data_IF_892660831974
#
_entry.id   IF_892660831974
#
_cell.length_a   1.000
_cell.length_b   1.000
_cell.length_c   1.000
_cell.angle_alpha   90.00
_cell.angle_beta   90.00
_cell.angle_gamma   90.00
#
_symmetry.space_group_name_H-M   'P 1'
#
loop_
_entity.id
_entity.type
_entity.pdbx_description
1 polymer ?
#
# COMPACT_ATOMS: atom_id res chain seq x y z
N UNK A 1 -0.96 -9.12 -23.42
CA UNK A 1 -0.68 -10.11 -22.36
C UNK A 1 -1.54 -9.34 -20.99
N UNK A 2 -1.04 -8.67 -20.37
CA UNK A 2 -1.73 -8.45 -19.12
C UNK A 2 -2.96 -8.00 -18.77
N UNK A 3 -4.11 -7.26 -19.92
CA UNK A 3 -5.39 -7.27 -20.33
C UNK A 3 -5.75 -8.19 -20.20
N UNK A 4 -5.15 -9.49 -21.35
CA UNK A 4 -5.82 -10.93 -21.53
C UNK A 4 -5.54 -11.90 -19.92
N UNK A 5 -4.80 -11.68 -19.60
CA UNK A 5 -4.94 -12.06 -17.97
C UNK A 5 -6.05 -11.78 -16.96
N UNK A 6 -6.03 -10.38 -16.99
CA UNK A 6 -7.14 -9.67 -15.89
C UNK A 6 -8.64 -9.95 -16.37
N UNK A 7 -8.63 -9.74 -17.65
CA UNK A 7 -10.12 -10.22 -18.50
C UNK A 7 -10.30 -11.41 -17.89
N UNK A 8 -9.61 -12.68 -18.16
CA UNK A 8 -9.69 -14.07 -18.24
C UNK A 8 -9.85 -14.63 -16.16
N UNK A 9 -9.43 -13.59 -15.79
CA UNK A 9 -9.51 -14.02 -14.29
C UNK A 9 -11.06 -13.23 -13.84
N UNK A 10 -11.30 -11.69 -14.42
CA UNK A 10 -12.80 -11.19 -14.22
C UNK A 10 -14.21 -12.06 -15.09
N UNK A 11 -13.83 -12.38 -15.86
CA UNK A 11 -14.41 -13.03 -16.43
C UNK A 11 -14.98 -14.42 -16.10
N UNK A 12 -14.74 -15.12 -15.44
CA UNK A 12 -14.52 -16.41 -14.63
C UNK A 12 -15.05 -16.13 -13.38
N UNK A 13 -14.23 -15.19 -12.39
CA UNK A 13 -14.07 -15.49 -10.99
C UNK A 13 -14.70 -13.84 -10.55
N UNK A 14 -15.74 -14.09 -9.61
CA UNK A 14 -16.54 -13.12 -8.62
C UNK A 14 -15.46 -12.76 -7.87
N UNK A 15 -14.28 -11.14 -8.02
CA UNK A 15 -13.64 -10.63 -7.48
C UNK A 15 -14.05 -9.23 -6.17
N UNK A 16 -13.88 -9.84 -5.08
CA UNK A 16 -14.78 -8.83 -3.99
C UNK A 16 -13.76 -7.60 -3.83
N UNK A 17 -12.28 -7.58 -4.38
CA UNK A 17 -11.73 -6.76 -3.84
C UNK A 17 -10.42 -6.80 -4.47
N UNK A 18 -9.52 -5.74 -4.97
CA UNK A 18 -8.35 -5.44 -5.50
C UNK A 18 -7.20 -5.05 -5.24
N UNK A 19 -5.81 -5.56 -4.80
CA UNK A 19 -4.56 -4.55 -4.21
C UNK A 19 -3.91 -4.65 -6.05
N UNK A 20 -3.25 -3.44 -5.78
CA UNK A 20 -2.37 -2.76 -7.08
C UNK A 20 -0.89 -2.30 -6.33
N UNK A 21 -0.06 -3.22 -6.80
CA UNK A 21 1.33 -2.84 -6.18
C UNK A 21 2.34 -1.70 -7.37
N UNK A 22 3.49 -2.42 -7.59
CA UNK A 22 4.50 -1.61 -8.40
C UNK A 22 3.87 -2.24 -9.84
N UNK A 23 3.39 -0.80 -10.28
CA UNK A 23 3.28 -1.43 -12.01
C UNK A 23 4.70 0.07 -12.78
N UNK A 24 5.46 -1.09 -13.49
CA UNK A 24 6.39 -0.49 -14.04
C UNK A 24 6.93 0.74 -15.06
N UNK A 25 5.42 0.55 -16.04
CA UNK A 25 5.31 1.56 -16.53
C UNK A 25 4.33 2.19 -17.48
N UNK A 26 4.36 3.13 -18.14
CA UNK A 26 2.52 4.04 -18.49
C UNK A 26 1.71 2.74 -18.63
N UNK A 27 2.66 2.39 -19.98
CA UNK A 27 1.46 1.13 -20.64
C UNK A 27 0.91 0.32 -19.99
N UNK A 28 1.73 -0.32 -18.72
CA UNK A 28 1.52 -1.14 -17.62
C UNK A 28 0.73 -0.53 -16.88
N UNK A 29 0.23 0.99 -16.41
CA UNK A 29 -0.94 1.39 -15.75
C UNK A 29 -1.91 1.43 -16.83
N UNK A 30 -2.17 1.67 -17.82
CA UNK A 30 -3.05 2.04 -18.77
C UNK A 30 -3.59 0.69 -19.33
N UNK A 31 -3.00 -0.38 -19.31
CA UNK A 31 -3.42 -1.70 -19.57
C UNK A 31 -4.19 -2.58 -18.10
N UNK A 32 -3.81 -1.76 -16.55
CA UNK A 32 -4.33 -2.18 -15.63
C UNK A 32 -5.45 -1.11 -15.28
N UNK A 33 -5.50 -0.18 -16.20
CA UNK A 33 -6.52 0.94 -15.40
C UNK A 33 -8.01 0.66 -16.55
N UNK A 34 -7.63 0.45 -17.86
CA UNK A 34 -8.72 -0.36 -18.75
C UNK A 34 -9.39 -1.30 -18.31
N UNK A 35 -8.49 -2.26 -17.77
CA UNK A 35 -9.32 -3.91 -17.55
C UNK A 35 -10.23 -3.61 -16.64
N UNK A 36 -9.54 -2.46 -15.57
CA UNK A 36 -10.16 -2.52 -14.37
C UNK A 36 -11.35 -1.33 -14.64
N UNK A 37 -12.01 -0.90 -15.87
CA UNK A 37 -12.87 0.05 -15.97
C UNK A 37 -14.38 -0.17 -15.65
N UNK A 38 -14.41 -1.62 -15.27
CA UNK A 38 -16.13 -2.12 -15.22
C UNK A 38 -16.00 -2.50 -13.91
N UNK A 39 -14.73 -2.68 -13.20
CA UNK A 39 -14.92 -2.89 -11.83
C UNK A 39 -15.26 -2.34 -10.76
N UNK A 40 -16.22 -2.99 -9.52
CA UNK A 40 -16.72 -1.56 -9.05
C UNK A 40 -16.58 -2.24 -7.17
N UNK A 41 -15.66 -2.96 -6.77
CA UNK A 41 -15.44 -2.95 -5.67
C UNK A 41 -14.36 -2.05 -5.18
N UNK A 42 -14.11 -2.46 -4.09
CA UNK A 42 -12.55 -1.86 -3.64
C UNK A 42 -11.60 -2.18 -3.90
N UNK A 43 -10.28 -1.16 -4.62
CA UNK A 43 -8.76 -1.06 -4.87
C UNK A 43 -8.53 -0.21 -3.59
N UNK A 44 -7.11 -0.95 -3.59
CA UNK A 44 -6.20 -0.79 -2.91
C UNK A 44 -5.17 -0.12 -3.55
N UNK A 45 -4.72 0.70 -3.44
CA UNK A 45 -3.29 1.17 -4.44
C UNK A 45 -1.91 1.36 -3.52
N UNK A 46 -1.21 0.87 -3.49
CA UNK A 46 0.35 0.65 -2.94
C UNK A 46 1.16 1.48 -4.08
N UNK A 47 1.36 2.41 -3.57
CA UNK A 47 2.20 2.94 -4.77
C UNK A 47 3.96 3.33 -4.58
N UNK A 48 3.98 1.51 -4.98
CA UNK A 48 5.62 1.51 -4.75
C UNK A 48 6.48 2.09 -6.24
N UNK A 49 7.33 2.94 -5.37
CA UNK A 49 8.10 3.86 -6.53
C UNK A 49 9.80 3.59 -6.73
N UNK A 50 9.97 2.90 -4.78
CA UNK A 50 11.21 2.97 -4.46
C UNK A 50 11.47 1.37 -4.33
N UNK A 51 12.30 0.42 -4.98
CA UNK A 51 12.85 -0.72 -4.38
C UNK A 51 13.45 -0.82 -2.80
N UNK A 52 13.68 -1.51 -2.36
CA UNK A 52 14.23 -1.58 -0.50
C UNK A 52 15.75 -1.44 -1.35
N UNK A 53 16.54 -1.74 -2.17
CA UNK A 53 17.89 -1.36 -2.71
C UNK A 53 18.24 0.34 -2.92
N UNK A 54 17.07 0.86 -2.87
CA UNK A 54 17.47 2.07 -2.73
C UNK A 54 17.02 2.55 -4.37
N UNK A 55 16.59 1.51 -6.11
CA UNK A 55 16.73 2.17 -7.22
C UNK A 55 15.38 2.45 -7.47
N UNK A 56 15.22 3.48 -8.03
CA UNK A 56 13.78 4.05 -8.46
C UNK A 56 12.60 2.77 -9.41
N UNK A 57 11.97 2.70 -9.27
CA UNK A 57 11.24 1.40 -10.07
C UNK A 57 10.07 2.51 -10.96
N UNK A 58 9.98 3.25 -10.24
CA UNK A 58 9.10 3.98 -11.76
C UNK A 58 9.96 5.41 -11.71
N UNK A 59 9.31 5.68 -13.38
CA UNK A 59 9.99 6.87 -14.01
C UNK A 59 8.96 7.93 -14.15
N UNK A 60 9.12 9.33 -14.42
CA UNK A 60 8.39 10.28 -13.81
C UNK A 60 6.97 10.18 -14.94
N UNK A 61 7.26 9.37 -16.34
CA UNK A 61 5.95 9.78 -16.84
C UNK A 61 5.02 8.56 -16.16
N UNK A 62 5.37 7.52 -15.65
CA UNK A 62 5.18 6.42 -14.65
C UNK A 62 3.99 6.54 -13.79
N UNK A 63 4.85 7.81 -12.83
CA UNK A 63 4.31 8.53 -11.36
C UNK A 63 2.64 9.64 -12.32
N UNK A 64 2.93 10.12 -13.50
CA UNK A 64 1.88 11.41 -13.89
C UNK A 64 1.05 10.44 -15.11
N UNK A 65 1.05 9.28 -15.22
CA UNK A 65 0.02 7.95 -15.73
C UNK A 65 -0.30 7.64 -14.56
N UNK A 66 -0.06 7.14 -13.30
CA UNK A 66 -0.36 6.36 -12.07
C UNK A 66 -1.20 7.38 -11.68
N UNK A 67 -0.83 9.06 -11.47
CA UNK A 67 -1.74 9.99 -10.41
C UNK A 67 -3.14 10.13 -11.59
N UNK A 68 -3.27 9.97 -12.70
CA UNK A 68 -4.08 10.64 -14.31
C UNK A 68 -5.57 9.53 -13.88
N UNK A 69 -4.61 8.07 -13.99
CA UNK A 69 -5.89 6.96 -14.12
C UNK A 69 -5.72 5.84 -13.18
N UNK A 70 -5.44 5.62 -12.11
CA UNK A 70 -5.27 4.77 -11.33
C UNK A 70 -5.91 5.82 -10.05
N UNK A 71 -4.97 6.37 -9.17
CA UNK A 71 -5.82 7.34 -8.13
C UNK A 71 -6.88 7.75 -7.66
N UNK A 72 -7.69 8.41 -9.16
CA UNK A 72 -9.34 8.32 -8.85
C UNK A 72 -10.10 7.43 -8.90
N UNK A 73 -9.27 5.84 -8.62
CA UNK A 73 -10.16 4.63 -9.23
C UNK A 73 -9.92 3.84 -7.42
N UNK A 74 -8.57 4.31 -6.49
CA UNK A 74 -8.66 4.02 -5.22
C UNK A 74 -9.55 4.03 -3.66
N UNK A 75 -9.96 3.08 -3.79
CA UNK A 75 -10.78 3.06 -2.49
C UNK A 75 -9.35 3.63 -1.43
N UNK A 76 -8.75 3.29 -1.49
CA UNK A 76 -7.38 3.12 -0.78
C UNK A 76 -5.85 3.39 -1.24
N UNK A 77 -5.19 4.53 -0.74
CA UNK A 77 -4.10 4.36 -1.28
C UNK A 77 -3.35 4.74 -0.37
N UNK A 78 -1.96 4.15 0.00
CA UNK A 78 -1.57 3.33 0.86
C UNK A 78 0.18 4.09 0.86
N UNK A 79 0.51 5.23 0.54
CA UNK A 79 2.07 5.88 -0.13
C UNK A 79 2.64 5.87 1.89
N UNK A 80 3.95 5.31 1.97
CA UNK A 80 5.26 5.63 2.65
C UNK A 80 5.56 7.59 2.11
N UNK A 81 6.19 8.38 3.63
CA UNK A 81 6.32 9.61 3.38
C UNK A 81 7.10 9.86 2.09
N UNK A 82 8.16 9.49 1.38
CA UNK A 82 8.65 9.33 0.54
C UNK A 82 8.01 9.01 -1.14
N UNK A 83 7.17 8.47 -0.67
CA UNK A 83 5.82 8.06 -2.08
C UNK A 83 4.74 9.52 -2.15
N UNK A 84 4.90 10.03 -0.90
CA UNK A 84 3.48 11.10 -0.79
C UNK A 84 4.35 12.09 -1.43
N UNK A 85 5.33 12.42 -1.08
CA UNK A 85 6.56 13.70 -1.43
C UNK A 85 6.37 13.24 -3.08
N UNK A 86 6.95 12.36 -3.55
CA UNK A 86 6.58 12.44 -4.97
C UNK A 86 5.74 12.53 -5.62
N UNK A 87 4.47 11.88 -5.14
CA UNK A 87 3.46 12.46 -5.49
C UNK A 87 2.85 13.99 -5.86
N UNK A 88 3.33 14.29 -4.86
CA UNK A 88 2.81 15.86 -4.42
C UNK A 88 3.89 16.58 -4.86
N UNK A 89 4.58 16.25 -5.78
CA UNK A 89 5.87 16.73 -6.64
C UNK A 89 7.01 17.84 -5.55
N UNK A 90 7.69 16.98 -4.72
CA UNK A 90 8.70 17.05 -3.46
C UNK A 90 7.97 18.20 -2.64
N UNK A 91 6.68 18.32 -1.98
CA UNK A 91 5.99 19.05 -0.93
C UNK A 91 6.50 18.45 0.33
N UNK A 92 7.57 18.45 0.73
CA UNK A 92 8.24 17.98 2.41
C UNK A 92 7.48 18.45 3.11
N UNK A 93 7.61 19.63 3.24
CA UNK A 93 7.08 20.20 4.29
C UNK A 93 6.19 20.11 5.22
N UNK A 94 5.21 19.48 5.07
CA UNK A 94 3.85 19.16 4.91
C UNK A 94 4.06 17.70 5.79
N UNK A 95 3.24 18.08 7.06
CA UNK A 95 3.44 16.69 8.49
C UNK A 95 2.48 15.45 7.78
N UNK A 96 2.55 14.31 8.08
CA UNK A 96 1.86 13.31 7.49
C UNK A 96 0.77 13.29 7.13
N UNK A 97 -0.27 14.06 7.69
CA UNK A 97 -1.60 14.29 8.19
C UNK A 97 -2.17 15.11 6.71
N UNK A 98 -1.35 16.38 6.57
CA UNK A 98 -1.44 17.14 5.38
C UNK A 98 -1.05 16.73 4.24
N UNK A 99 -0.11 16.28 4.26
CA UNK A 99 -0.01 15.33 2.67
C UNK A 99 -1.15 14.15 2.85
N UNK A 100 -1.31 13.37 3.39
CA UNK A 100 -3.07 12.64 3.53
C UNK A 100 -3.85 13.52 2.25
N UNK A 101 -4.28 14.90 3.59
CA UNK A 101 -5.43 15.60 2.73
C UNK A 101 -5.15 16.62 1.19
N UNK A 102 -3.77 16.61 0.85
CA UNK A 102 -3.14 16.83 -0.26
C UNK A 102 -3.38 15.78 -1.18
N UNK A 103 -2.95 14.66 -0.93
CA UNK A 103 -3.37 12.96 -1.69
C UNK A 103 -4.52 12.55 -2.21
N UNK A 104 -5.64 13.12 -1.28
CA UNK A 104 -6.97 13.06 -1.67
C UNK A 104 -7.89 13.99 -3.02
N UNK A 105 -7.08 15.16 -2.81
CA UNK A 105 -7.18 16.04 -3.87
C UNK A 105 -6.60 15.66 -5.57
N UNK A 106 -5.75 14.10 -5.28
CA UNK A 106 -6.04 13.54 -6.25
C UNK A 106 -6.41 12.45 -6.93
N UNK A 107 -7.50 12.36 -6.14
CA UNK A 107 -8.72 11.73 -6.07
C UNK A 107 -8.97 10.62 -5.78
N UNK A 108 -8.09 9.65 -4.46
CA UNK A 108 -8.65 8.47 -4.01
C UNK A 108 -9.18 8.66 -3.11
N UNK A 109 -10.41 8.08 -2.62
CA UNK A 109 -11.29 8.34 -1.17
C UNK A 109 -10.75 8.43 -0.31
N UNK A 110 -9.89 7.40 0.10
CA UNK A 110 -8.94 7.41 1.34
C UNK A 110 -7.36 7.45 1.34
N UNK A 111 -6.42 7.87 2.18
CA UNK A 111 -5.24 7.75 2.22
C UNK A 111 -4.19 7.39 3.19
N UNK A 112 -4.18 6.00 3.54
CA UNK A 112 -3.14 5.42 4.33
C UNK A 112 -1.36 5.68 4.73
N UNK A 113 -1.36 7.35 5.11
CA UNK A 113 -0.21 7.59 5.15
C UNK A 113 0.59 6.69 6.25
N UNK A 114 1.49 6.28 5.35
CA UNK A 114 2.91 5.39 6.56
C UNK A 114 4.00 5.89 7.14
N UNK A 115 4.22 5.83 8.17
CA UNK A 115 5.16 6.38 8.79
C UNK A 115 6.24 5.55 9.37
N UNK A 116 6.60 4.47 9.10
CA UNK A 116 7.59 3.21 9.27
C UNK A 116 8.89 3.85 8.75
N UNK A 117 9.22 5.18 7.81
CA UNK A 117 9.99 5.89 7.56
C UNK A 117 10.67 6.85 8.32
N UNK A 118 9.65 7.52 9.61
CA UNK A 118 10.05 8.46 10.00
C UNK A 118 10.66 7.84 11.09
N UNK A 119 11.81 8.78 12.11
CA UNK A 119 12.58 8.58 13.47
C UNK A 119 11.89 8.00 14.33
N UNK A 120 11.82 7.49 15.61
CA UNK A 120 11.55 7.61 16.64
C UNK A 120 11.04 6.17 17.17
N UNK A 121 10.81 5.90 18.31
CA UNK A 121 10.47 4.37 19.35
C UNK A 121 9.17 4.29 19.06
N UNK A 122 7.99 4.87 18.23
CA UNK A 122 6.73 4.15 17.99
C UNK A 122 6.92 4.80 16.25
N UNK A 123 5.57 3.93 15.43
CA UNK A 123 5.55 3.70 13.70
C UNK A 123 4.18 4.81 13.90
N UNK A 124 4.01 5.82 13.59
CA UNK A 124 2.41 5.81 13.23
C UNK A 124 1.63 6.18 12.12
N UNK A 125 0.83 5.41 12.05
CA UNK A 125 0.19 5.93 10.43
C UNK A 125 -1.18 6.36 10.16
N UNK A 126 -1.59 7.14 9.09
CA UNK A 126 -2.70 8.09 9.90
C UNK A 126 -3.56 7.45 8.19
N UNK A 127 -4.34 7.15 8.82
CA UNK A 127 -5.89 6.76 7.56
C UNK A 127 -6.29 8.31 7.50
N UNK A 128 -6.43 9.13 6.44
CA UNK A 128 -7.33 10.34 6.19
C UNK A 128 -8.04 9.56 5.03
N UNK A 129 -9.10 10.61 5.47
CA UNK A 129 -10.30 11.08 4.40
C UNK A 129 -11.24 12.05 5.01
N UNK A 130 -12.11 12.33 3.91
CA UNK A 130 -12.82 13.71 4.09
C UNK A 130 -13.47 14.01 5.29
N UNK A 131 -13.59 12.81 6.07
CA UNK A 131 -14.35 12.90 7.06
C UNK A 131 -13.56 13.06 7.96
N UNK A 132 -12.41 12.23 8.71
CA UNK A 132 -11.74 12.14 9.64
C UNK A 132 -10.58 11.36 9.17
N UNK A 133 -9.75 11.86 10.33
CA UNK A 133 -8.37 11.81 10.38
C UNK A 133 -8.20 10.44 12.04
N UNK A 134 -7.76 8.93 11.49
CA UNK A 134 -7.41 7.93 12.47
C UNK A 134 -6.17 7.61 12.36
N UNK A 135 -5.74 7.47 13.91
CA UNK A 135 -4.18 7.26 14.08
C UNK A 135 -4.00 5.58 14.38
N UNK A 136 -2.82 4.94 13.79
CA UNK A 136 -2.81 3.77 13.78
C UNK A 136 -0.94 3.24 14.36
N UNK A 137 -0.80 3.30 15.61
CA UNK A 137 0.41 3.51 16.42
C UNK A 137 1.09 2.13 16.76
N UNK A 138 2.11 1.88 16.88
CA UNK A 138 2.87 0.50 16.85
C UNK A 138 4.25 1.00 17.32
N UNK A 139 4.75 0.14 18.50
CA UNK A 139 6.08 0.14 19.04
C UNK A 139 7.26 0.30 17.48
N UNK A 140 8.26 0.55 17.65
CA UNK A 140 9.00 0.05 16.50
C UNK A 140 9.89 -0.85 16.64
N UNK A 141 10.10 -2.12 16.18
CA UNK A 141 10.81 -3.02 16.37
C UNK A 141 12.45 -3.08 15.86
N UNK A 142 13.43 -3.41 16.28
CA UNK A 142 14.56 -3.19 15.59
C UNK A 142 14.81 -4.65 15.06
N UNK A 143 14.89 -4.62 14.21
CA UNK A 143 15.00 -5.68 13.17
C UNK A 143 15.76 -5.33 11.70
N UNK A 144 16.63 -6.21 11.29
CA UNK A 144 16.83 -6.21 9.80
C UNK A 144 15.38 -6.67 8.68
N UNK A 145 14.48 -7.86 8.87
CA UNK A 145 13.82 -8.31 8.31
C UNK A 145 12.39 -7.83 7.90
N UNK A 146 12.79 -6.84 7.55
CA UNK A 146 11.38 -5.69 6.66
C UNK A 146 11.20 -6.08 5.79
N UNK A 147 11.68 -7.03 4.75
CA UNK A 147 11.38 -7.07 3.51
C UNK A 147 9.98 -7.15 3.20
N UNK A 148 9.24 -7.10 1.80
CA UNK A 148 7.50 -7.05 2.05
C UNK A 148 6.41 -6.10 3.35
N UNK A 149 7.20 -5.66 4.04
CA UNK A 149 5.90 -4.63 4.86
C UNK A 149 4.85 -4.45 4.51
N UNK A 150 5.03 -3.52 3.28
CA UNK A 150 4.07 -2.26 2.49
C UNK A 150 3.15 -3.06 1.91
N UNK A 151 4.01 -4.32 1.09
CA UNK A 151 2.84 -4.82 0.04
C UNK A 151 2.52 -5.85 0.76
N UNK A 152 2.42 -6.55 2.19
CA UNK A 152 1.65 -7.30 3.06
C UNK A 152 1.12 -6.33 3.60
N UNK A 153 1.05 -5.54 4.31
CA UNK A 153 -0.07 -4.46 5.11
C UNK A 153 -0.86 -4.02 3.74
N UNK A 154 -0.80 -3.64 2.52
CA UNK A 154 -1.66 -3.53 1.40
C UNK A 154 -3.19 -4.61 0.73
N UNK A 155 -1.89 -5.52 1.15
CA UNK A 155 -2.40 -7.17 0.77
C UNK A 155 -3.34 -7.80 1.75
N UNK A 156 -2.96 -7.33 3.24
CA UNK A 156 -4.09 -7.31 4.62
C UNK A 156 -5.31 -7.08 4.54
N UNK A 157 -5.29 -5.50 4.04
CA UNK A 157 -6.10 -4.45 4.41
C UNK A 157 -7.05 -4.96 3.20
N UNK A 158 -6.61 -5.47 2.15
CA UNK A 158 -7.64 -5.77 0.58
C UNK A 158 -8.17 -6.60 1.33
N UNK A 159 -7.52 -8.01 1.75
CA UNK A 159 -8.94 -9.31 2.21
C UNK A 159 -9.12 -8.74 3.16
N UNK A 160 -9.00 -7.90 4.31
CA UNK A 160 -10.27 -7.26 4.79
C UNK A 160 -11.42 -6.74 4.72
N UNK A 161 -11.11 -5.70 3.35
CA UNK A 161 -12.30 -5.23 2.84
C UNK A 161 -13.30 -6.51 1.74
N UNK A 162 -12.16 -7.33 1.00
CA UNK A 162 -13.07 -8.04 0.58
C UNK A 162 -13.81 -9.08 1.24
N UNK A 163 -13.90 -9.31 2.96
CA UNK A 163 -14.61 -9.81 3.86
C UNK A 163 -15.62 -8.64 4.07
N UNK A 164 -15.68 -7.33 3.27
CA UNK A 164 -16.58 -6.47 3.80
C UNK A 164 -16.47 -5.39 5.55
N UNK A 165 -15.11 -5.84 5.90
CA UNK A 165 -14.87 -5.10 6.87
C UNK A 165 -14.91 -3.49 6.74
N UNK A 166 -15.26 -2.83 7.65
CA UNK A 166 -14.85 -1.14 7.37
C UNK A 166 -13.50 -0.76 7.19
N UNK A 167 -13.18 -0.10 6.71
CA UNK A 167 -12.41 0.50 6.06
C UNK A 167 -10.96 0.49 7.82
N UNK A 168 -11.70 1.66 8.74
CA UNK A 168 -10.28 0.99 9.66
C UNK A 168 -10.45 0.27 10.32
N UNK A 169 -11.35 -0.76 10.50
CA UNK A 169 -11.38 -2.40 10.96
C UNK A 169 -10.42 -3.15 10.18
N UNK A 170 -10.46 -2.81 9.14
CA UNK A 170 -9.73 -3.96 8.13
C UNK A 170 -8.24 -3.50 8.09
N UNK A 171 -8.09 -1.55 8.47
CA UNK A 171 -6.50 -1.53 8.53
C UNK A 171 -5.60 -1.71 9.94
N UNK A 172 -6.94 -1.44 11.06
CA UNK A 172 -6.33 -1.65 12.46
C UNK A 172 -6.14 -3.53 12.02
N UNK A 173 -7.01 -4.06 12.25
CA UNK A 173 -6.41 -6.00 11.81
C UNK A 173 -5.23 -5.88 10.67
N UNK A 174 -5.23 -5.55 9.87
CA UNK A 174 -3.85 -5.77 9.57
C UNK A 174 -2.64 -5.26 9.40
N UNK A 175 -3.03 -4.15 10.52
CA UNK A 175 -1.83 -3.00 10.72
C UNK A 175 -1.33 -4.24 12.28
N UNK A 176 -2.48 -4.80 13.41
CA UNK A 176 -1.51 -5.86 14.40
C UNK A 176 -1.50 -6.90 13.68
N UNK A 177 -1.66 -7.42 12.68
CA UNK A 177 -1.18 -8.43 11.93
C UNK A 177 0.21 -8.67 11.33
N UNK A 178 0.70 -7.41 10.56
CA UNK A 178 1.80 -6.76 10.41
C UNK A 178 2.60 -7.10 11.34
N UNK A 179 2.41 -5.85 12.36
CA UNK A 179 3.63 -6.50 13.70
C UNK A 179 3.93 -7.31 14.24
N UNK A 180 2.89 -8.19 14.41
CA UNK A 180 3.06 -9.74 14.70
C UNK A 180 4.27 -9.77 13.71
N UNK A 181 4.09 -10.19 12.36
CA UNK A 181 4.55 -10.62 11.39
C UNK A 181 6.14 -9.85 11.53
N UNK A 182 6.20 -8.71 11.53
CA UNK A 182 7.72 -7.95 11.82
C UNK A 182 8.33 -8.52 13.31
N UNK A 183 7.82 -8.56 14.51
CA UNK A 183 8.09 -9.08 15.51
C UNK A 183 8.57 -10.54 15.82
N UNK A 184 8.21 -11.46 14.53
CA UNK A 184 8.49 -12.56 14.67
C UNK A 184 9.81 -13.09 13.70
N UNK A 185 9.68 -12.26 12.69
CA UNK A 185 10.79 -12.38 11.67
C UNK A 185 12.08 -12.58 11.76
N UNK A 186 12.69 -11.93 12.94
CA UNK A 186 14.15 -12.85 13.14
C UNK A 186 13.94 -14.66 13.19
N UNK A 187 12.77 -15.15 14.01
CA UNK A 187 13.02 -16.70 13.96
C UNK A 187 13.44 -17.32 12.48
N UNK A 188 12.89 -16.56 11.15
CA UNK A 188 13.61 -16.82 10.01
C UNK A 188 14.56 -16.78 9.96
N UNK A 189 15.33 -17.98 9.48
CA UNK A 189 17.17 -17.90 8.55
C UNK A 189 16.44 -18.06 7.53
N UNK A 190 16.53 -16.69 6.61
CA UNK A 190 15.83 -16.91 5.09
C UNK A 190 17.26 -15.67 4.22
N UNK A 191 18.23 -16.81 3.79
CA UNK A 191 19.17 -15.69 2.79
C UNK A 191 19.98 -15.09 3.90
N UNK A 192 21.10 -14.17 2.99
CA UNK A 192 22.01 -13.21 3.90
C UNK A 192 21.66 -12.05 3.64
N UNK A 193 20.82 -11.40 3.18
CA UNK A 193 20.19 -9.55 3.43
C UNK A 193 19.20 -9.68 4.03
N UNK A 194 18.47 -8.56 3.53
CA UNK A 194 17.40 -8.22 4.59
C UNK A 194 16.16 -9.60 4.31
N UNK A 195 15.82 -9.92 5.13
CA UNK A 195 14.92 -11.09 4.99
C UNK A 195 13.67 -10.54 5.26
N UNK A 196 12.37 -11.54 4.70
CA UNK A 196 11.02 -11.06 5.03
C UNK A 196 10.03 -11.24 6.14
N UNK A 197 9.35 -10.68 6.33
CA UNK A 197 7.95 -10.64 7.31
C UNK A 197 7.57 -11.39 7.54
N UNK A 198 7.85 -12.92 9.33
CA UNK A 198 6.66 -13.97 9.43
C UNK A 198 5.57 -14.24 8.71
N UNK A 199 4.82 -14.32 7.92
CA UNK A 199 3.53 -14.07 7.20
C UNK A 199 2.61 -15.33 8.17
N UNK A 200 3.33 -16.09 8.41
CA UNK A 200 2.61 -17.13 9.10
C UNK A 200 3.04 -17.32 10.59
N UNK A 201 3.44 -16.43 10.98
CA UNK A 201 3.85 -16.06 12.61
C UNK A 201 2.81 -16.48 13.77
N UNK A 202 1.57 -16.50 13.63
CA UNK A 202 0.31 -16.86 14.41
C UNK A 202 0.13 -18.54 13.97
N UNK A 203 0.73 -19.01 13.10
CA UNK A 203 0.23 -20.62 12.89
C UNK A 203 1.90 -21.28 13.05
N UNK A 204 2.83 -20.84 12.78
CA UNK A 204 4.37 -21.62 13.09
C UNK A 204 4.29 -21.19 14.30
N UNK A 205 4.97 -22.73 15.26
CA UNK A 205 5.33 -22.55 16.41
C UNK A 205 6.82 -22.59 16.57
#
# INVERSE_FOLDING_TARGET
>A
MIRAQIDAVLSDIQIDAIKIGMLATPAVIDAVADSLAGFRGPIVLDPVMVAKSGDALLQDDAVACLIERLLPRASLLTPNIPEAERLLSGKSDLIPQEQGKALLGLGPAAVLMKGGHADGAVCHDYLVSESQIVGFDAPRIDTGNTHGTGCSLSSAITAGLAKNMALDEAIGTAHQWLHGAIKAADKLDIGQGHGPVHHFHQFWR
#
